data_IF_240705009654
#
_entry.id   IF_240705009654
#
_cell.length_a   1.000
_cell.length_b   1.000
_cell.length_c   1.000
_cell.angle_alpha   90.00
_cell.angle_beta   90.00
_cell.angle_gamma   90.00
#
_symmetry.space_group_name_H-M   'P 1'
#
loop_
_entity.id
_entity.type
_entity.pdbx_description
1 polymer ?
#
# COMPACT_ATOMS: atom_id res chain seq x y z
N UNK A 1 23.84 -15.39 -27.79
CA UNK A 1 23.87 -15.35 -26.03
C UNK A 1 22.84 -13.81 -26.39
N UNK A 2 21.87 -13.86 -25.22
CA UNK A 2 20.93 -12.70 -24.83
C UNK A 2 21.48 -11.49 -24.62
N UNK A 3 22.88 -11.70 -24.26
CA UNK A 3 24.02 -10.42 -23.71
C UNK A 3 24.17 -9.78 -25.01
N UNK A 4 24.49 -10.03 -25.97
CA UNK A 4 24.54 -9.25 -27.68
C UNK A 4 22.98 -8.47 -28.18
N UNK A 5 22.32 -8.86 -26.79
CA UNK A 5 20.81 -7.85 -27.27
C UNK A 5 20.45 -6.91 -26.00
N UNK A 6 21.97 -6.71 -25.41
CA UNK A 6 22.12 -5.72 -24.00
C UNK A 6 20.99 -6.61 -22.84
N UNK A 7 20.56 -7.61 -22.89
CA UNK A 7 19.78 -8.30 -21.61
C UNK A 7 20.67 -9.22 -21.03
N UNK A 8 20.45 -9.17 -19.58
CA UNK A 8 21.78 -9.43 -18.85
C UNK A 8 21.06 -10.23 -17.50
N UNK A 9 21.46 -11.40 -17.50
CA UNK A 9 20.40 -12.67 -16.30
C UNK A 9 20.66 -11.90 -14.98
N UNK A 10 19.48 -12.40 -14.31
CA UNK A 10 19.19 -11.19 -13.23
C UNK A 10 20.04 -11.97 -11.88
N UNK A 11 19.69 -13.31 -12.32
CA UNK A 11 20.47 -14.13 -11.03
C UNK A 11 21.92 -13.68 -10.75
N UNK A 12 22.96 -13.09 -11.02
CA UNK A 12 24.03 -12.84 -10.87
C UNK A 12 24.35 -11.70 -10.48
N UNK A 13 23.31 -11.00 -10.84
CA UNK A 13 23.07 -9.05 -10.66
C UNK A 13 22.91 -9.04 -9.51
N UNK A 14 22.30 -9.92 -8.26
CA UNK A 14 21.49 -10.15 -7.44
C UNK A 14 21.91 -10.88 -6.02
N UNK A 15 22.87 -12.20 -6.70
CA UNK A 15 23.11 -13.19 -5.84
C UNK A 15 24.64 -13.29 -5.89
N UNK A 16 25.59 -13.14 -4.96
CA UNK A 16 26.86 -13.20 -5.47
C UNK A 16 27.18 -15.02 -5.23
N UNK A 17 26.43 -15.77 -4.63
CA UNK A 17 27.15 -17.40 -4.72
C UNK A 17 25.70 -17.74 -5.97
N UNK A 18 25.82 -17.07 -6.74
CA UNK A 18 25.57 -17.70 -8.01
C UNK A 18 25.89 -19.17 -8.62
N UNK A 19 26.42 -19.11 -8.82
CA UNK A 19 27.13 -20.67 -9.32
C UNK A 19 27.01 -21.70 -8.48
N UNK A 20 26.65 -21.58 -6.97
CA UNK A 20 25.39 -22.70 -6.41
C UNK A 20 24.28 -22.78 -5.94
N UNK A 21 23.45 -21.83 -7.21
CA UNK A 21 22.52 -21.91 -7.26
C UNK A 21 21.99 -22.65 -8.42
N UNK A 22 20.94 -23.38 -8.18
CA UNK A 22 20.25 -24.73 -9.21
C UNK A 22 18.99 -24.18 -9.55
N UNK A 23 18.11 -24.75 -10.51
CA UNK A 23 16.76 -24.62 -10.65
C UNK A 23 16.48 -25.45 -10.92
N UNK A 24 17.09 -26.67 -11.57
CA UNK A 24 16.66 -28.13 -11.56
C UNK A 24 17.78 -28.94 -10.66
N UNK A 25 16.72 -29.85 -10.76
CA UNK A 25 16.89 -30.93 -9.87
C UNK A 25 16.51 -31.68 -10.46
N UNK A 26 17.71 -32.79 -10.72
CA UNK A 26 17.50 -34.03 -11.34
C UNK A 26 16.62 -35.20 -10.83
N UNK A 27 16.18 -36.13 -10.69
CA UNK A 27 15.19 -37.29 -10.06
C UNK A 27 16.23 -38.36 -9.75
N UNK A 28 17.47 -38.50 -10.17
CA UNK A 28 18.63 -39.75 -9.62
C UNK A 28 19.63 -38.51 -9.05
N UNK A 29 19.90 -38.67 -7.84
CA UNK A 29 20.93 -38.35 -7.42
C UNK A 29 22.23 -38.49 -7.87
N UNK A 30 22.79 -39.54 -9.12
CA UNK A 30 23.49 -39.14 -9.65
C UNK A 30 23.88 -38.66 -10.96
N UNK A 31 22.72 -37.87 -10.86
CA UNK A 31 22.63 -36.31 -12.17
C UNK A 31 23.32 -35.01 -11.59
N UNK A 32 24.05 -34.43 -12.12
CA UNK A 32 24.03 -32.66 -11.20
C UNK A 32 23.38 -32.27 -11.72
N UNK A 33 23.04 -31.37 -10.47
CA UNK A 33 21.97 -30.15 -10.12
C UNK A 33 22.37 -29.31 -11.22
N UNK A 34 21.72 -28.21 -11.82
CA UNK A 34 22.03 -27.75 -12.94
C UNK A 34 20.92 -26.44 -12.52
N UNK A 35 21.14 -24.71 -13.60
CA UNK A 35 20.59 -24.10 -13.46
C UNK A 35 20.13 -23.90 -14.93
N UNK A 36 19.00 -24.04 -15.44
CA UNK A 36 18.04 -24.13 -16.59
C UNK A 36 17.57 -22.96 -16.83
N UNK A 37 16.85 -22.08 -15.77
CA UNK A 37 15.80 -21.19 -15.95
C UNK A 37 16.35 -19.68 -15.44
N UNK A 38 15.67 -18.97 -16.12
CA UNK A 38 16.61 -17.70 -16.32
C UNK A 38 15.37 -16.70 -16.30
N UNK A 39 15.64 -15.80 -15.58
CA UNK A 39 15.26 -14.57 -15.90
C UNK A 39 15.73 -13.48 -16.69
N UNK A 40 15.79 -12.67 -18.05
CA UNK A 40 16.85 -12.07 -18.80
C UNK A 40 16.28 -10.67 -18.98
N UNK A 41 17.23 -9.45 -17.95
CA UNK A 41 16.37 -7.99 -17.78
C UNK A 41 17.51 -7.28 -18.70
N UNK A 42 16.58 -6.08 -19.41
CA UNK A 42 17.60 -4.84 -19.47
C UNK A 42 17.98 -4.17 -18.88
N UNK A 43 18.77 -3.44 -19.11
CA UNK A 43 19.09 -2.13 -17.64
C UNK A 43 18.65 -1.31 -17.12
N UNK A 44 17.53 -0.49 -18.22
CA UNK A 44 16.77 0.24 -17.39
C UNK A 44 15.19 -0.19 -16.09
N UNK A 45 15.25 -1.85 -17.04
CA UNK A 45 14.77 -2.87 -15.92
C UNK A 45 15.24 -3.26 -14.37
N UNK A 46 16.69 -3.86 -14.39
CA UNK A 46 17.64 -3.94 -13.56
C UNK A 46 18.01 -2.51 -12.73
N UNK A 47 18.21 -1.95 -12.94
CA UNK A 47 18.27 -0.37 -12.20
C UNK A 47 16.72 -0.16 -11.38
N UNK A 48 15.88 -1.03 -11.46
CA UNK A 48 14.47 -0.64 -11.27
C UNK A 48 14.21 -1.97 -10.19
N UNK A 49 15.09 -3.28 -10.29
CA UNK A 49 14.25 -4.37 -10.12
C UNK A 49 14.75 -4.34 -8.36
N UNK A 50 14.20 -5.10 -7.55
CA UNK A 50 14.96 -4.97 -6.06
C UNK A 50 15.76 -6.35 -5.52
N UNK A 51 15.37 -7.63 -6.08
CA UNK A 51 15.98 -8.94 -5.83
C UNK A 51 15.69 -9.65 -6.90
N UNK A 52 16.59 -10.68 -7.44
CA UNK A 52 15.91 -11.88 -7.74
C UNK A 52 16.40 -13.01 -7.10
N UNK A 53 15.57 -14.04 -6.81
CA UNK A 53 15.75 -15.10 -6.36
C UNK A 53 15.18 -16.75 -6.44
N UNK A 54 15.76 -17.78 -6.46
CA UNK A 54 15.29 -18.56 -6.61
C UNK A 54 14.84 -19.45 -5.46
N UNK A 55 13.60 -19.78 -5.43
CA UNK A 55 12.36 -20.46 -4.82
C UNK A 55 12.10 -21.97 -4.90
N UNK A 56 11.90 -22.92 -3.57
CA UNK A 56 11.63 -24.27 -3.78
C UNK A 56 9.88 -24.28 -4.01
N UNK A 57 9.19 -24.89 -4.38
CA UNK A 57 8.09 -24.81 -4.95
C UNK A 57 7.27 -26.23 -3.93
N UNK A 58 6.69 -25.12 -3.12
CA UNK A 58 6.50 -26.50 -2.18
C UNK A 58 4.52 -26.65 -2.16
N UNK A 59 4.32 -26.06 -3.29
CA UNK A 59 2.69 -26.43 -3.75
C UNK A 59 1.97 -27.47 -4.73
N UNK A 60 3.31 -27.70 -5.65
CA UNK A 60 3.51 -29.01 -6.30
C UNK A 60 4.32 -29.47 -6.66
N UNK A 61 4.53 -30.57 -6.94
CA UNK A 61 5.53 -31.54 -7.15
C UNK A 61 6.01 -30.99 -8.47
N UNK A 62 7.37 -31.11 -9.05
CA UNK A 62 8.48 -30.65 -9.73
C UNK A 62 9.52 -30.39 -9.34
N UNK A 63 10.32 -30.78 -10.45
CA UNK A 63 12.06 -30.96 -10.40
C UNK A 63 12.34 -29.84 -10.71
N UNK A 64 11.53 -28.57 -10.84
CA UNK A 64 12.19 -27.47 -10.93
C UNK A 64 12.27 -26.56 -9.55
N UNK A 65 13.07 -25.43 -9.20
CA UNK A 65 12.64 -24.41 -8.33
C UNK A 65 12.59 -23.01 -9.30
N UNK A 66 11.27 -22.47 -8.71
CA UNK A 66 10.47 -21.37 -9.04
C UNK A 66 11.67 -19.83 -9.33
N UNK A 67 12.50 -19.52 -10.42
CA UNK A 67 13.06 -18.15 -10.60
C UNK A 67 12.68 -16.95 -10.05
N UNK A 68 12.50 -16.01 -9.71
CA UNK A 68 11.91 -14.76 -9.00
C UNK A 68 12.83 -13.50 -9.72
N UNK A 69 12.05 -12.19 -9.65
CA UNK A 69 12.05 -11.35 -9.81
C UNK A 69 11.33 -10.13 -9.40
N UNK A 70 11.74 -9.50 -8.41
CA UNK A 70 11.08 -8.72 -7.67
C UNK A 70 11.28 -7.38 -8.02
N UNK A 71 10.39 -6.40 -8.89
CA UNK A 71 10.07 -5.56 -9.67
C UNK A 71 9.47 -3.94 -8.50
N UNK A 72 9.95 -2.94 -8.12
CA UNK A 72 9.06 -1.41 -7.71
C UNK A 72 8.15 -1.21 -8.84
N UNK A 73 7.01 -1.85 -9.07
CA UNK A 73 6.02 -1.38 -9.71
C UNK A 73 6.05 0.49 -9.59
N UNK A 74 6.00 1.08 -8.67
CA UNK A 74 6.10 2.77 -8.36
C UNK A 74 7.61 2.79 -9.12
N UNK A 75 8.56 2.53 -9.20
CA UNK A 75 9.24 3.16 -10.30
C UNK A 75 9.42 3.09 -12.15
N UNK A 76 8.55 1.79 -12.25
CA UNK A 76 7.89 1.53 -13.17
C UNK A 76 7.09 2.28 -14.05
N UNK A 77 5.78 1.95 -13.47
CA UNK A 77 4.54 2.77 -13.57
C UNK A 77 4.28 4.12 -12.77
N UNK A 78 5.24 4.48 -11.98
CA UNK A 78 5.45 5.99 -11.62
C UNK A 78 6.44 7.20 -12.56
N UNK A 79 6.58 6.47 -13.72
CA UNK A 79 7.33 7.10 -14.55
C UNK A 79 6.89 8.39 -15.28
N UNK A 80 5.66 7.65 -16.08
CA UNK A 80 4.82 8.39 -16.66
C UNK A 80 3.63 9.14 -15.82
N UNK A 81 3.66 8.92 -15.00
CA UNK A 81 2.69 9.51 -14.03
C UNK A 81 3.35 10.95 -13.31
N UNK A 82 4.82 10.85 -13.11
CA UNK A 82 5.40 12.28 -12.48
C UNK A 82 4.98 13.88 -13.32
N UNK A 83 4.96 13.63 -14.79
CA UNK A 83 4.77 14.78 -15.32
C UNK A 83 2.99 15.18 -14.86
N UNK A 84 2.12 14.02 -14.87
CA UNK A 84 0.79 14.19 -14.54
C UNK A 84 0.53 14.36 -13.20
N UNK A 85 1.31 13.89 -12.01
CA UNK A 85 1.30 13.73 -10.32
C UNK A 85 2.01 15.14 -9.89
N UNK A 86 3.07 15.66 -10.67
CA UNK A 86 3.48 17.13 -10.52
C UNK A 86 2.57 18.52 -10.40
N UNK A 87 1.65 18.09 -11.05
CA UNK A 87 0.14 18.86 -11.42
C UNK A 87 -0.99 18.36 -10.42
N UNK A 88 -1.15 17.39 -9.95
CA UNK A 88 -1.93 16.44 -8.77
C UNK A 88 -1.10 16.40 -7.29
N UNK A 89 -0.29 17.77 -6.38
CA UNK A 89 -0.04 18.00 -5.73
C UNK A 89 -1.50 18.51 -4.70
N UNK A 90 -2.11 17.39 -3.89
CA UNK A 90 -2.66 17.62 -2.54
C UNK A 90 -4.44 17.90 -3.93
N UNK A 91 -5.31 16.28 -4.47
CA UNK A 91 -6.58 16.15 -4.50
C UNK A 91 -7.27 16.66 -3.28
N UNK A 92 -7.71 18.31 -3.08
CA UNK A 92 -8.28 18.61 -2.02
C UNK A 92 -9.80 18.71 -2.77
N UNK A 93 -11.00 17.78 -1.77
CA UNK A 93 -12.12 18.20 -1.99
C UNK A 93 -12.73 19.20 -1.03
N UNK A 94 -13.18 20.39 -1.50
CA UNK A 94 -14.09 21.34 -0.47
C UNK A 94 -15.07 20.34 -0.24
N UNK A 95 -15.36 20.60 1.32
CA UNK A 95 -16.73 20.44 1.72
C UNK A 95 -17.41 21.52 2.49
N UNK A 96 -18.36 21.96 1.76
CA UNK A 96 -19.43 22.99 2.45
C UNK A 96 -19.50 22.56 3.61
N UNK A 97 -19.83 23.67 4.36
CA UNK A 97 -20.53 23.53 5.89
C UNK A 97 -22.15 23.86 6.00
N UNK A 98 -22.96 23.70 5.56
CA UNK A 98 -24.34 23.94 5.62
C UNK A 98 -25.12 24.74 7.01
N UNK A 99 -24.56 23.59 7.73
CA UNK A 99 -25.23 23.66 9.25
C UNK A 99 -23.98 25.20 10.25
N UNK A 100 -23.29 25.77 9.33
CA UNK A 100 -22.65 26.85 9.73
C UNK A 100 -23.05 28.12 8.93
N UNK A 101 -24.23 28.33 8.04
CA UNK A 101 -24.51 29.29 7.71
C UNK A 101 -25.58 30.04 8.51
N UNK A 102 -25.76 31.38 8.47
CA UNK A 102 -26.40 31.87 9.23
C UNK A 102 -26.33 32.38 10.36
N UNK A 103 -24.75 31.91 11.26
CA UNK A 103 -24.56 32.49 12.24
C UNK A 103 -24.69 34.05 12.32
N UNK A 104 -24.60 34.34 13.60
CA UNK A 104 -24.81 35.56 14.29
C UNK A 104 -23.58 36.69 13.77
N UNK A 105 -23.85 37.71 13.03
CA UNK A 105 -22.27 38.79 12.43
C UNK A 105 -21.70 38.29 11.31
N UNK A 106 -22.32 37.12 10.47
CA UNK A 106 -21.35 36.07 9.49
C UNK A 106 -21.40 36.65 7.84
N UNK A 107 -20.67 37.12 7.19
CA UNK A 107 -21.07 37.35 5.81
C UNK A 107 -21.42 35.91 4.96
N UNK A 108 -21.27 34.89 5.09
CA UNK A 108 -21.85 33.52 4.75
C UNK A 108 -23.22 33.41 5.30
N UNK A 109 -24.07 33.73 4.74
CA UNK A 109 -25.62 33.63 4.58
C UNK A 109 -26.46 33.12 3.72
N UNK A 110 -27.55 32.41 3.60
CA UNK A 110 -28.33 31.54 2.56
C UNK A 110 -28.80 32.88 1.75
N UNK A 111 -29.40 34.25 2.32
CA UNK A 111 -29.46 35.26 1.36
C UNK A 111 -28.15 35.62 0.57
N UNK A 112 -27.17 36.05 1.43
CA UNK A 112 -26.08 36.10 0.47
C UNK A 112 -25.84 35.51 -0.89
N UNK A 113 -26.24 34.02 -0.37
CA UNK A 113 -25.67 33.45 -2.03
C UNK A 113 -26.77 33.48 -2.75
N UNK A 114 -28.22 33.16 -2.22
CA UNK A 114 -29.24 33.57 -3.36
C UNK A 114 -29.25 35.06 -4.01
N UNK A 115 -28.64 35.90 -3.15
CA UNK A 115 -28.63 37.33 -4.37
C UNK A 115 -27.24 37.21 -5.23
N UNK A 116 -26.51 36.63 -5.04
CA UNK A 116 -25.24 36.27 -5.40
C UNK A 116 -25.66 35.36 -6.29
N UNK A 117 -26.41 34.48 -6.70
CA UNK A 117 -26.58 33.41 -7.67
C UNK A 117 -27.84 34.10 -8.46
N UNK A 118 -28.69 34.72 -8.36
CA UNK A 118 -29.57 35.80 -9.01
C UNK A 118 -28.68 36.73 -9.63
N UNK A 119 -27.80 37.51 -9.41
CA UNK A 119 -27.26 38.40 -9.95
C UNK A 119 -26.02 37.65 -11.08
N UNK A 120 -25.59 36.24 -11.03
CA UNK A 120 -24.81 35.67 -11.78
C UNK A 120 -25.70 34.99 -12.93
N UNK A 121 -27.44 34.67 -12.61
CA UNK A 121 -28.04 33.98 -13.53
C UNK A 121 -28.67 35.23 -14.44
N UNK A 122 -28.91 36.49 -13.83
CA UNK A 122 -29.06 37.26 -14.46
C UNK A 122 -28.47 37.99 -15.42
N UNK A 123 -27.11 38.51 -14.83
CA UNK A 123 -25.61 38.45 -16.38
C UNK A 123 -25.68 37.81 -16.83
N UNK A 124 -25.86 36.52 -17.03
CA UNK A 124 -25.32 35.59 -18.23
C UNK A 124 -26.67 35.20 -19.18
N UNK A 125 -28.02 35.98 -18.46
CA UNK A 125 -28.86 35.71 -19.35
C UNK A 125 -29.50 34.44 -19.48
N UNK A 126 -29.39 33.62 -18.33
CA UNK A 126 -29.79 31.67 -18.70
C UNK A 126 -31.13 31.50 -18.96
N UNK A 127 -31.43 32.11 -18.62
CA UNK A 127 -33.22 32.40 -18.88
C UNK A 127 -33.60 32.67 -20.46
N UNK A 128 -32.81 33.56 -21.07
CA UNK A 128 -32.98 33.87 -22.68
C UNK A 128 -32.59 32.74 -23.24
N UNK A 129 -31.91 31.73 -22.49
CA UNK A 129 -30.79 30.91 -23.64
C UNK A 129 -32.30 30.24 -24.63
N UNK A 130 -32.30 30.00 -25.86
CA UNK A 130 -33.39 29.51 -26.91
C UNK A 130 -32.50 27.45 -26.78
N UNK A 131 -33.53 26.81 -26.43
CA UNK A 131 -33.11 25.30 -26.47
C UNK A 131 -33.64 24.79 -27.84
N UNK A 132 -33.40 24.93 -29.02
CA UNK A 132 -33.47 24.43 -30.07
C UNK A 132 -33.10 22.86 -30.46
N UNK A 133 -31.74 22.19 -29.87
CA UNK A 133 -31.24 20.73 -30.04
C UNK A 133 -30.89 20.40 -28.48
N UNK A 134 -30.82 18.88 -28.62
CA UNK A 134 -30.52 18.08 -27.19
C UNK A 134 -28.91 18.39 -26.68
N UNK A 135 -28.22 18.36 -27.34
CA UNK A 135 -26.96 19.48 -26.90
C UNK A 135 -27.20 20.88 -26.39
N UNK A 136 -27.54 21.30 -26.62
CA UNK A 136 -28.10 22.86 -25.92
C UNK A 136 -28.27 22.37 -24.58
N UNK A 137 -29.38 21.54 -23.83
CA UNK A 137 -29.75 21.13 -22.72
C UNK A 137 -28.23 20.79 -21.85
N UNK A 138 -27.30 19.96 -22.33
CA UNK A 138 -26.40 19.69 -21.64
C UNK A 138 -25.27 21.07 -21.28
N UNK A 139 -25.62 21.69 -21.95
CA UNK A 139 -24.59 22.76 -22.28
C UNK A 139 -25.34 24.64 -21.78
N UNK A 140 -26.17 24.08 -21.34
CA UNK A 140 -27.33 25.33 -19.91
C UNK A 140 -27.52 24.51 -18.66
N UNK A 141 -27.49 23.15 -18.77
CA UNK A 141 -26.89 22.13 -17.05
C UNK A 141 -25.81 22.73 -16.84
N UNK A 142 -24.62 22.70 -17.77
CA UNK A 142 -23.20 22.51 -17.84
C UNK A 142 -23.13 24.25 -17.08
N UNK A 143 -23.53 25.18 -17.47
CA UNK A 143 -23.53 26.41 -17.20
C UNK A 143 -24.31 26.81 -15.87
N UNK A 144 -25.12 26.35 -15.58
CA UNK A 144 -25.98 25.84 -14.57
C UNK A 144 -25.21 25.91 -13.49
N UNK A 145 -24.52 24.57 -13.49
CA UNK A 145 -23.74 23.84 -12.53
C UNK A 145 -22.68 24.95 -12.24
N UNK A 146 -22.11 25.33 -13.19
CA UNK A 146 -21.00 25.99 -12.86
C UNK A 146 -21.30 27.42 -12.11
N UNK A 147 -22.33 27.57 -12.65
CA UNK A 147 -22.85 29.31 -11.25
C UNK A 147 -23.04 28.67 -10.20
N UNK A 148 -24.11 28.06 -9.90
CA UNK A 148 -24.25 27.34 -8.61
C UNK A 148 -22.24 26.84 -8.00
N UNK A 149 -22.14 26.28 -8.76
CA UNK A 149 -20.84 26.05 -7.48
C UNK A 149 -19.63 26.58 -7.91
N UNK A 150 -19.90 28.18 -9.04
CA UNK A 150 -18.95 29.63 -8.70
C UNK A 150 -19.58 30.09 -7.02
N UNK A 151 -21.03 30.16 -7.05
CA UNK A 151 -22.09 31.15 -5.92
C UNK A 151 -21.65 30.19 -4.94
N UNK A 152 -21.80 28.91 -4.53
CA UNK A 152 -21.62 27.71 -3.50
C UNK A 152 -19.58 28.07 -3.06
N UNK A 153 -19.12 28.23 -3.90
CA UNK A 153 -17.89 28.82 -2.85
C UNK A 153 -17.43 30.00 -2.81
N UNK A 154 -18.00 31.18 -2.88
CA UNK A 154 -17.32 32.54 -2.67
C UNK A 154 -18.68 32.94 -1.38
N UNK A 155 -19.82 31.89 -1.74
CA UNK A 155 -20.97 32.60 -0.55
C UNK A 155 -21.37 31.67 0.66
N UNK A 156 -20.88 30.25 0.02
CA UNK A 156 -21.04 29.24 1.68
C UNK A 156 -19.35 29.06 1.91
N UNK A 157 -19.69 28.76 3.36
CA UNK A 157 -18.33 28.58 4.17
C UNK A 157 -18.11 27.40 3.48
N UNK A 158 -16.51 27.23 3.97
CA UNK A 158 -16.28 25.45 3.14
C UNK A 158 -14.64 25.47 3.86
N UNK A 159 -14.79 24.17 3.92
CA UNK A 159 -13.03 23.67 4.35
C UNK A 159 -12.75 22.65 2.90
N UNK A 160 -11.65 22.71 2.89
CA UNK A 160 -10.39 21.66 2.20
C UNK A 160 -9.89 20.30 2.97
N UNK A 161 -10.35 19.59 2.39
CA UNK A 161 -10.36 17.99 3.00
C UNK A 161 -9.37 17.18 2.24
N UNK A 162 -8.33 16.62 2.10
CA UNK A 162 -6.98 15.95 1.55
C UNK A 162 -7.77 14.47 1.09
N UNK A 163 -8.09 14.26 -0.18
CA UNK A 163 -8.46 13.12 -0.30
C UNK A 163 -7.70 11.64 -0.35
N UNK A 164 -6.14 11.89 -0.27
CA UNK A 164 -5.49 11.27 -0.17
C UNK A 164 -4.21 11.30 0.20
N UNK A 165 -3.85 10.68 1.66
CA UNK A 165 -1.92 10.48 1.94
C UNK A 165 -1.43 9.68 1.14
N UNK A 166 -0.66 9.58 -0.12
CA UNK A 166 0.46 8.41 -0.14
C UNK A 166 1.14 7.98 0.89
N UNK A 167 0.34 6.66 1.31
CA UNK A 167 1.66 5.77 2.02
C UNK A 167 2.75 5.52 1.31
N UNK A 168 3.47 6.49 1.57
CA UNK A 168 4.87 5.95 1.36
C UNK A 168 5.70 4.93 1.99
N UNK A 169 6.06 3.74 0.86
CA UNK A 169 6.30 2.65 1.31
C UNK A 169 7.54 3.43 2.58
N UNK A 170 7.50 2.39 3.74
CA UNK A 170 8.26 2.96 4.96
C UNK A 170 9.99 2.57 4.34
N UNK A 171 10.25 2.03 3.74
CA UNK A 171 11.32 1.86 2.73
C UNK A 171 12.04 3.17 2.21
N UNK A 172 11.25 3.56 1.81
CA UNK A 172 11.32 5.31 1.34
C UNK A 172 11.53 6.25 1.79
N UNK A 173 11.26 6.16 3.56
CA UNK A 173 11.41 7.18 4.05
C UNK A 173 13.16 6.60 4.63
N UNK A 174 14.28 5.89 4.17
CA UNK A 174 15.03 5.68 4.94
C UNK A 174 16.62 6.48 3.72
N UNK A 175 17.23 6.94 4.22
CA UNK A 175 18.31 7.32 3.23
C UNK A 175 19.01 6.26 3.03
N UNK A 176 19.36 5.01 3.56
CA UNK A 176 20.02 4.06 2.80
C UNK A 176 19.69 3.55 1.74
N UNK A 177 18.49 3.32 1.36
CA UNK A 177 17.67 2.87 0.18
C UNK A 177 18.39 3.90 -1.20
N UNK A 178 18.25 5.42 -0.50
CA UNK A 178 18.96 6.12 -2.08
C UNK A 178 20.73 5.53 -2.17
N UNK A 179 21.10 5.52 -1.23
CA UNK A 179 22.55 5.38 -1.13
C UNK A 179 23.01 3.81 -1.65
N UNK A 180 22.27 2.93 -1.15
CA UNK A 180 22.34 1.64 -1.35
C UNK A 180 21.63 1.29 -3.40
N UNK A 181 20.70 2.35 -3.97
CA UNK A 181 20.47 2.37 -5.23
C UNK A 181 21.10 2.98 -5.95
N UNK A 182 22.41 4.07 -5.35
CA UNK A 182 23.38 4.88 -6.30
C UNK A 182 24.43 3.87 -6.22
N UNK A 183 25.41 2.54 -5.11
CA UNK A 183 25.61 2.04 -5.12
C UNK A 183 25.55 1.34 -6.63
N UNK A 184 24.01 0.36 -6.23
CA UNK A 184 23.83 -0.65 -7.73
C UNK A 184 23.77 0.05 -8.94
N UNK A 185 23.80 1.23 -9.37
CA UNK A 185 23.27 1.55 -10.30
C UNK A 185 24.91 2.38 -10.58
N UNK A 186 25.96 2.49 -9.96
CA UNK A 186 27.75 2.37 -9.76
C UNK A 186 28.05 1.35 -10.32
N UNK A 187 27.71 -0.13 -9.56
CA UNK A 187 28.13 -1.65 -9.80
C UNK A 187 27.66 -1.60 -11.73
N UNK A 188 26.39 -1.65 -12.01
CA UNK A 188 25.88 -1.64 -13.42
C UNK A 188 26.59 -0.84 -14.39
N UNK A 189 27.41 0.28 -14.14
CA UNK A 189 28.00 1.33 -14.79
C UNK A 189 29.42 1.11 -15.19
N UNK A 190 29.89 0.36 -13.81
CA UNK A 190 30.99 0.13 -14.31
C UNK A 190 31.27 -2.05 -15.10
N UNK A 191 30.63 -2.25 -14.99
CA UNK A 191 30.12 -3.61 -15.92
C UNK A 191 30.01 -3.13 -16.86
N UNK A 192 29.05 -2.39 -17.28
CA UNK A 192 28.92 -2.01 -18.73
C UNK A 192 30.23 -1.10 -19.41
N UNK A 193 31.41 -0.57 -18.45
CA UNK A 193 32.58 0.05 -19.09
C UNK A 193 33.45 -1.48 -19.13
N UNK A 194 33.61 -2.48 -18.08
CA UNK A 194 34.42 -3.39 -18.55
C UNK A 194 34.34 -4.43 -19.33
N UNK A 195 32.97 -4.40 -19.80
CA UNK A 195 32.29 -5.09 -20.89
C UNK A 195 32.31 -4.30 -22.46
N UNK A 196 32.42 -3.31 -22.79
CA UNK A 196 33.02 -2.11 -23.63
C UNK A 196 34.00 -1.60 -23.91
N UNK A 197 35.23 -1.97 -22.95
CA UNK A 197 36.79 -1.83 -22.97
C UNK A 197 37.42 -2.79 -23.89
N UNK A 198 37.39 -1.97 -25.23
CA UNK A 198 38.76 -2.74 -26.03
C UNK A 198 39.70 -1.86 -25.99
N UNK A 199 39.34 -0.78 -25.43
CA UNK A 199 40.61 0.17 -25.53
C UNK A 199 41.14 0.77 -24.38
N UNK A 200 42.45 1.63 -24.05
CA UNK A 200 42.48 2.38 -22.70
C UNK A 200 41.12 3.59 -22.05
N UNK A 201 40.62 3.26 -21.07
CA UNK A 201 39.99 4.48 -20.95
C UNK A 201 40.35 5.98 -21.35
N UNK A 202 39.27 6.76 -21.97
CA UNK A 202 39.86 7.93 -22.15
C UNK A 202 39.74 8.76 -20.63
N UNK A 203 40.22 10.32 -20.85
CA UNK A 203 40.41 11.08 -19.43
C UNK A 203 38.99 11.26 -18.95
N UNK A 204 37.58 11.59 -19.95
CA UNK A 204 36.44 11.79 -19.34
C UNK A 204 35.97 10.61 -18.41
N UNK A 205 35.90 9.32 -18.45
CA UNK A 205 35.69 8.16 -17.99
C UNK A 205 36.50 8.46 -16.47
N UNK A 206 37.86 8.45 -17.00
CA UNK A 206 38.68 8.41 -15.83
C UNK A 206 38.31 9.17 -14.75
N UNK A 207 37.92 10.79 -15.12
CA UNK A 207 37.25 11.85 -14.34
C UNK A 207 36.23 11.82 -13.62
N UNK A 208 35.15 11.16 -14.46
CA UNK A 208 33.85 10.14 -13.79
C UNK A 208 33.82 9.30 -12.82
N UNK A 209 34.83 8.18 -12.81
CA UNK A 209 35.19 7.59 -12.00
C UNK A 209 35.72 7.98 -11.04
N UNK A 210 36.60 8.73 -10.71
CA UNK A 210 37.24 9.70 -10.10
C UNK A 210 36.13 10.40 -8.89
N UNK A 211 35.18 10.83 -9.43
CA UNK A 211 34.22 11.82 -8.90
C UNK A 211 33.06 10.69 -7.98
N UNK A 212 33.14 9.70 -8.70
CA UNK A 212 31.90 8.65 -7.98
C UNK A 212 33.20 8.11 -7.04
N UNK A 213 33.81 7.58 -7.03
CA UNK A 213 34.84 7.27 -6.11
C UNK A 213 34.74 8.21 -5.04
N UNK A 214 35.08 9.50 -5.01
CA UNK A 214 35.11 10.65 -4.05
C UNK A 214 33.45 10.64 -2.93
N UNK A 215 32.48 10.40 -3.71
CA UNK A 215 31.17 10.04 -3.10
C UNK A 215 30.62 9.11 -2.37
N UNK A 216 31.56 8.02 -2.85
CA UNK A 216 31.47 6.68 -2.38
C UNK A 216 32.25 6.77 -1.33
N UNK A 217 33.21 7.07 -1.14
CA UNK A 217 34.12 7.72 0.18
C UNK A 217 33.55 8.14 1.34
N UNK A 218 32.23 9.25 0.99
CA UNK A 218 31.51 9.56 1.85
C UNK A 218 30.93 8.83 2.55
N UNK A 219 30.04 8.24 1.35
CA UNK A 219 29.16 6.95 1.64
C UNK A 219 29.92 6.34 2.94
N UNK A 220 31.21 5.82 2.51
CA UNK A 220 31.62 4.50 3.65
C UNK A 220 31.86 5.09 5.14
N UNK A 221 32.54 6.43 5.03
CA UNK A 221 32.00 7.47 6.17
C UNK A 221 30.62 7.59 7.09
N UNK A 222 29.55 8.06 6.21
CA UNK A 222 28.36 7.94 6.65
C UNK A 222 28.09 6.56 7.54
N UNK A 223 28.61 5.81 6.85
CA UNK A 223 28.19 4.32 7.48
C UNK A 223 28.83 3.41 8.05
N UNK A 224 30.10 4.08 8.50
CA UNK A 224 31.07 3.37 9.18
C UNK A 224 31.75 2.11 8.24
N UNK A 225 31.54 1.84 6.83
CA UNK A 225 31.66 0.51 5.80
C UNK A 225 33.58 0.21 5.90
N UNK A 226 33.25 -1.18 6.58
CA UNK A 226 34.60 -1.78 6.35
C UNK A 226 35.53 -2.18 5.15
N UNK A 227 35.98 -1.45 4.28
CA UNK A 227 36.54 -1.71 3.08
C UNK A 227 38.17 -1.25 2.77
N UNK A 228 38.58 -1.95 1.59
CA UNK A 228 40.15 -1.35 1.65
C UNK A 228 40.04 0.11 1.32
N UNK A 229 41.25 0.58 1.79
CA UNK A 229 41.36 2.03 1.91
C UNK A 229 42.10 2.41 0.07
N UNK A 230 41.73 1.41 -0.74
CA UNK A 230 42.30 1.59 -2.10
C UNK A 230 41.74 2.73 -2.60
N UNK A 231 42.98 3.87 -3.23
CA UNK A 231 42.42 4.63 -4.38
C UNK A 231 42.74 4.65 -5.38
N UNK A 232 42.33 4.15 -6.26
CA UNK A 232 42.14 4.00 -7.85
C UNK A 232 41.93 4.79 -8.71
N UNK A 233 42.80 5.10 -9.97
CA UNK A 233 43.57 6.56 -11.04
C UNK A 233 42.67 5.72 -11.69
N UNK A 234 41.90 4.53 -12.25
CA UNK A 234 41.55 3.69 -13.13
C UNK A 234 42.16 4.29 -14.74
N UNK A 235 43.28 3.97 -14.66
CA UNK A 235 44.51 4.11 -15.87
C UNK A 235 44.70 3.03 -16.90
N UNK A 236 44.06 1.57 -15.95
CA UNK A 236 43.62 -0.01 -16.31
C UNK A 236 42.87 -0.09 -16.32
N UNK A 237 42.02 -1.53 -17.25
CA UNK A 237 40.77 -2.25 -16.84
C UNK A 237 41.17 -3.44 -15.31
N UNK A 238 42.57 -3.66 -15.06
CA UNK A 238 42.53 -4.20 -13.20
C UNK A 238 42.16 -3.32 -12.42
N UNK A 239 41.94 -2.18 -12.64
CA UNK A 239 42.14 -1.34 -11.54
C UNK A 239 40.13 -1.14 -11.60
N UNK A 240 39.69 -0.99 -12.56
CA UNK A 240 38.23 -1.33 -13.05
C UNK A 240 37.58 -2.64 -12.32
N UNK A 241 37.93 -3.57 -12.23
CA UNK A 241 37.84 -4.44 -11.40
C UNK A 241 37.76 -4.84 -10.22
N UNK A 242 38.77 -4.40 -9.66
CA UNK A 242 39.06 -4.26 -8.32
C UNK A 242 38.50 -3.32 -7.75
N UNK A 243 37.95 -1.95 -8.52
CA UNK A 243 36.89 -1.57 -7.89
C UNK A 243 35.68 -1.84 -7.68
N UNK A 244 35.51 -3.03 -8.83
CA UNK A 244 34.21 -3.43 -9.04
C UNK A 244 33.75 -4.47 -7.89
N UNK A 245 34.62 -5.36 -7.69
CA UNK A 245 34.78 -6.18 -6.36
C UNK A 245 34.71 -5.37 -5.21
N UNK A 246 35.10 -3.69 -5.04
CA UNK A 246 34.82 -3.33 -3.56
C UNK A 246 33.69 -2.49 -3.59
N UNK A 247 32.84 -2.09 -4.54
CA UNK A 247 31.35 -2.19 -4.74
C UNK A 247 30.78 -2.83 -4.38
N UNK A 248 30.99 -4.04 -4.66
CA UNK A 248 30.29 -5.50 -4.18
C UNK A 248 30.09 -5.73 -2.47
N UNK A 249 31.54 -5.35 -2.42
CA UNK A 249 31.56 -5.39 -0.95
C UNK A 249 31.15 -4.36 -0.19
N UNK A 250 31.09 -2.87 -0.57
CA UNK A 250 30.05 -2.08 0.00
C UNK A 250 28.53 -2.33 -0.03
N UNK A 251 27.98 -2.51 -1.27
CA UNK A 251 26.65 -3.11 -1.41
C UNK A 251 26.02 -4.19 -0.54
N UNK A 252 26.72 -4.88 0.07
CA UNK A 252 26.71 -6.28 0.93
C UNK A 252 26.44 -5.17 2.16
N UNK A 253 27.51 -4.81 2.76
CA UNK A 253 27.30 -4.03 3.82
C UNK A 253 25.83 -3.05 4.05
N UNK A 254 26.03 -2.34 2.93
CA UNK A 254 24.96 -1.40 2.86
C UNK A 254 23.47 -2.02 2.92
N UNK A 255 23.32 -3.56 2.37
CA UNK A 255 22.42 -4.17 2.14
C UNK A 255 22.10 -4.85 3.87
N UNK A 256 23.03 -5.00 4.83
CA UNK A 256 22.73 -4.92 6.04
C UNK A 256 22.28 -3.88 6.75
N UNK A 257 23.03 -2.94 6.62
CA UNK A 257 22.78 -1.53 7.44
C UNK A 257 20.89 -1.28 7.14
N UNK A 258 20.72 -1.45 5.61
CA UNK A 258 19.19 -1.00 5.02
C UNK A 258 18.50 -1.91 6.10
N UNK A 259 18.61 -3.40 6.35
CA UNK A 259 17.60 -4.23 6.82
C UNK A 259 17.59 -4.03 8.25
N UNK A 260 18.61 -3.67 9.06
CA UNK A 260 18.68 -3.18 10.45
C UNK A 260 18.16 -2.10 10.49
N UNK A 261 18.45 -0.98 9.75
CA UNK A 261 16.98 0.79 9.82
C UNK A 261 15.50 -0.07 9.64
N UNK A 262 15.46 -0.78 8.46
CA UNK A 262 14.14 -1.15 8.21
C UNK A 262 13.60 -1.47 9.71
N UNK A 263 14.27 -2.79 10.05
CA UNK A 263 13.74 -3.17 11.42
C UNK A 263 13.60 -2.28 12.81
N UNK A 264 14.21 -1.38 12.70
CA UNK A 264 13.95 -0.39 13.49
C UNK A 264 12.83 0.63 13.43
N UNK A 265 12.90 1.09 12.49
CA UNK A 265 11.73 1.85 12.04
C UNK A 265 10.26 0.80 12.11
N UNK A 266 10.23 -0.43 11.70
CA UNK A 266 9.16 -1.04 12.17
C UNK A 266 8.73 -1.41 13.91
N UNK A 267 10.36 -1.50 14.19
CA UNK A 267 9.72 -1.82 15.52
C UNK A 267 9.35 -0.49 16.61
N UNK A 268 9.76 0.46 16.36
CA UNK A 268 9.28 2.47 16.42
C UNK A 268 7.53 2.51 16.17
N UNK A 269 7.26 1.79 15.19
CA UNK A 269 5.97 2.14 14.51
C UNK A 269 4.90 0.80 15.46
N UNK A 270 5.55 0.18 15.68
CA UNK A 270 4.94 -1.00 16.68
C UNK A 270 4.43 0.02 18.02
N UNK A 271 6.01 0.59 18.33
CA UNK A 271 5.97 0.78 19.92
C UNK A 271 4.56 2.04 19.99
N UNK A 272 5.13 2.89 18.86
CA UNK A 272 3.83 4.40 18.24
C UNK A 272 2.42 3.92 18.45
N UNK A 273 2.01 3.07 17.82
CA UNK A 273 0.83 2.71 17.39
C UNK A 273 0.04 1.68 18.66
N UNK A 274 0.96 0.84 19.97
CA UNK A 274 0.87 0.45 21.07
C UNK A 274 0.76 1.36 22.01
N UNK A 275 1.41 2.72 21.94
CA UNK A 275 1.51 3.98 23.00
C UNK A 275 -0.06 4.83 22.39
N UNK A 276 -0.65 5.18 20.87
CA UNK A 276 -1.49 5.59 20.31
C UNK A 276 -3.13 4.82 21.09
N UNK A 277 -2.93 3.08 20.84
CA UNK A 277 -4.29 2.74 21.51
C UNK A 277 -4.11 2.74 23.01
N UNK A 278 -3.59 3.20 23.66
CA UNK A 278 -3.53 2.76 25.31
C UNK A 278 -3.76 4.29 25.64
N UNK A 279 -3.66 5.35 24.81
CA UNK A 279 -4.42 6.66 25.05
C UNK A 279 -5.68 6.81 24.40
N UNK A 280 -5.92 6.04 23.56
CA UNK A 280 -7.54 5.95 22.73
C UNK A 280 -8.07 5.13 24.12
N UNK A 281 -7.59 3.65 24.50
CA UNK A 281 -8.31 3.14 25.41
C UNK A 281 -9.16 4.11 26.38
N UNK A 282 -8.40 4.91 26.68
CA UNK A 282 -8.51 6.02 27.77
C UNK A 282 -9.44 6.74 27.14
N UNK A 283 -9.53 7.83 26.00
CA UNK A 283 -10.01 9.12 25.36
C UNK A 283 -10.80 8.78 24.23
N UNK A 284 -10.61 7.77 23.97
CA UNK A 284 -11.48 7.54 22.04
C UNK A 284 -11.50 5.83 22.33
N UNK A 285 -12.21 4.91 22.52
CA UNK A 285 -12.40 3.53 22.42
C UNK A 285 -13.05 3.20 21.07
N UNK A 286 -13.69 4.09 20.64
CA UNK A 286 -14.03 3.36 18.89
C UNK A 286 -12.70 3.57 18.28
N UNK A 287 -11.74 4.42 18.41
CA UNK A 287 -10.60 4.56 17.14
C UNK A 287 -10.14 3.56 18.08
N UNK A 288 -9.91 3.08 19.15
CA UNK A 288 -8.86 1.82 19.55
C UNK A 288 -9.43 0.90 19.19
N UNK A 289 -10.71 0.69 18.80
CA UNK A 289 -11.08 -0.74 18.37
C UNK A 289 -11.32 -0.70 16.85
N UNK A 290 -11.06 0.18 16.15
CA UNK A 290 -10.75 0.39 14.56
C UNK A 290 -9.35 -0.15 14.78
N UNK A 291 -8.18 0.47 15.34
CA UNK A 291 -7.25 0.59 15.37
C UNK A 291 -6.78 -1.36 15.49
N UNK A 292 -7.22 -1.76 16.38
CA UNK A 292 -7.19 -3.58 16.89
C UNK A 292 -7.71 -4.08 15.68
N UNK A 293 -9.03 -3.60 14.96
CA UNK A 293 -9.67 -4.15 13.75
C UNK A 293 -9.13 -4.55 12.48
N UNK A 294 -8.62 -3.13 12.19
CA UNK A 294 -7.90 -3.22 10.58
C UNK A 294 -9.41 -2.72 9.97
N UNK A 295 -10.21 -2.89 10.64
CA UNK A 295 -11.28 -3.01 9.68
C UNK A 295 -11.63 -1.03 9.59
N UNK A 296 -12.37 -0.61 8.19
CA UNK A 296 -12.87 0.79 7.70
C UNK A 296 -14.29 0.15 8.21
N UNK A 297 -14.69 1.13 9.72
CA UNK A 297 -15.98 1.20 9.67
C UNK A 297 -16.88 1.60 8.39
N UNK A 298 -17.66 1.08 8.02
CA UNK A 298 -18.06 1.11 6.55
C UNK A 298 -20.03 1.47 7.55
N UNK A 299 -19.97 2.70 8.23
CA UNK A 299 -21.74 3.37 7.91
C UNK A 299 -22.50 3.03 7.00
N UNK A 300 -23.64 2.01 6.72
CA UNK A 300 -24.44 2.50 5.99
C UNK A 300 -25.77 2.79 6.85
N UNK A 301 -26.04 4.15 5.98
CA UNK A 301 -27.21 4.55 6.22
C UNK A 301 -28.14 4.64 5.40
N UNK A 302 -29.44 3.86 6.16
CA UNK A 302 -30.51 3.87 5.21
C UNK A 302 -31.63 4.94 5.18
N UNK A 303 -31.49 5.67 4.19
CA UNK A 303 -32.69 7.25 4.51
C UNK A 303 -33.97 6.66 3.87
N UNK A 304 -33.91 5.82 2.79
CA UNK A 304 -34.91 5.17 2.09
C UNK A 304 -35.52 3.82 2.02
N UNK A 305 -36.74 3.01 1.88
CA UNK A 305 -36.69 1.79 1.60
C UNK A 305 -38.11 1.86 0.12
N UNK A 306 -37.65 1.07 -0.82
CA UNK A 306 -38.45 0.61 -1.90
C UNK A 306 -38.85 -0.43 -1.55
N UNK A 307 -40.54 -0.82 -1.28
CA UNK A 307 -41.08 -1.54 -1.16
C UNK A 307 -42.32 -1.71 -2.19
N UNK A 308 -42.72 -3.64 -1.97
CA UNK A 308 -44.24 -3.27 -2.92
C UNK A 308 -44.63 -3.89 -1.51
N UNK A 309 -46.18 -3.22 -1.65
CA UNK A 309 -47.55 -3.67 -0.83
C UNK A 309 -47.78 -5.06 -1.32
N UNK A 310 -48.60 -5.54 -0.63
CA UNK A 310 -49.60 -6.71 -1.06
C UNK A 310 -50.14 -7.11 -2.34
N UNK A 311 -50.43 -5.70 -3.05
CA UNK A 311 -51.55 -5.71 -3.53
C UNK A 311 -50.35 -5.52 -5.18
N UNK A 312 -49.01 -5.14 -5.05
CA UNK A 312 -48.24 -4.82 -6.18
C UNK A 312 -47.88 -3.36 -6.06
N UNK A 313 -48.16 -2.29 -5.50
CA UNK A 313 -47.71 -0.99 -5.93
C UNK A 313 -46.81 -0.93 -5.07
N UNK A 314 -45.93 -0.04 -6.04
CA UNK A 314 -44.29 0.63 -5.25
C UNK A 314 -44.69 1.70 -4.34
N UNK A 315 -44.00 1.54 -2.69
CA UNK A 315 -44.29 2.05 -1.94
C UNK A 315 -43.07 2.98 -1.51
N UNK A 316 -42.62 4.08 -1.53
CA UNK A 316 -41.23 4.48 -0.79
C UNK A 316 -41.29 5.28 0.70
N UNK A 317 -40.99 4.52 1.37
CA UNK A 317 -40.81 4.48 2.80
C UNK A 317 -39.34 5.56 2.94
N UNK A 318 -39.75 6.78 3.79
CA UNK A 318 -39.02 7.92 3.96
C UNK A 318 -39.38 8.53 5.34
N UNK A 319 -39.85 7.73 5.83
CA UNK A 319 -40.52 8.16 7.43
C UNK A 319 -38.93 7.45 8.20
N UNK A 320 -38.30 8.37 9.31
CA UNK A 320 -37.40 7.74 9.97
C UNK A 320 -37.73 5.86 11.10
N UNK A 321 -38.62 6.11 11.82
CA UNK A 321 -39.08 5.52 12.51
C UNK A 321 -39.73 4.00 11.47
N UNK A 322 -40.46 4.39 10.74
CA UNK A 322 -41.01 3.47 9.79
C UNK A 322 -39.56 2.34 9.04
N UNK A 323 -38.36 3.53 8.08
CA UNK A 323 -37.00 3.34 7.56
C UNK A 323 -36.80 2.09 8.67
N UNK A 324 -36.73 2.82 10.22
CA UNK A 324 -36.16 1.78 11.05
C UNK A 324 -36.24 0.53 11.26
N UNK A 325 -38.08 0.39 11.45
CA UNK A 325 -38.64 -1.22 11.44
C UNK A 325 -38.79 -1.93 10.24
N UNK A 326 -38.71 -1.41 9.32
CA UNK A 326 -39.09 -2.36 8.44
C UNK A 326 -37.43 -2.82 7.80
N UNK A 327 -36.40 -1.85 8.42
CA UNK A 327 -35.15 -2.67 7.95
C UNK A 327 -34.70 -3.48 8.67
N UNK A 328 -35.05 -3.63 10.41
CA UNK A 328 -35.03 -4.79 11.10
C UNK A 328 -35.72 -6.12 10.87
N UNK A 329 -37.23 -5.30 10.29
CA UNK A 329 -37.92 -6.66 10.00
C UNK A 329 -36.75 -7.26 8.42
N UNK A 330 -36.71 -6.73 7.56
CA UNK A 330 -36.05 -6.86 6.52
C UNK A 330 -34.61 -8.29 7.13
N UNK A 331 -34.00 -7.91 7.91
CA UNK A 331 -32.60 -8.02 7.80
C UNK A 331 -33.35 -9.39 8.90
N UNK A 332 -34.01 -9.47 9.44
CA UNK A 332 -34.82 -10.78 10.49
C UNK A 332 -35.43 -12.02 9.83
N UNK A 333 -35.96 -11.25 8.83
CA UNK A 333 -36.77 -12.15 7.74
C UNK A 333 -35.90 -12.51 6.44
N UNK A 334 -35.23 -11.95 5.95
CA UNK A 334 -34.04 -11.93 4.76
C UNK A 334 -33.81 -13.45 4.74
N UNK A 335 -33.30 -13.81 5.67
CA UNK A 335 -32.63 -15.66 5.40
C UNK A 335 -33.05 -16.40 5.75
N UNK A 336 -34.95 -16.50 5.49
CA UNK A 336 -35.80 -17.14 5.79
C UNK A 336 -35.55 -18.52 6.97
N UNK A 337 -34.95 -17.94 7.86
CA UNK A 337 -34.60 -18.81 8.98
C UNK A 337 -35.30 -18.74 10.65
N UNK A 338 -36.38 -19.21 10.95
CA UNK A 338 -37.11 -18.44 11.84
C UNK A 338 -36.45 -19.70 13.10
N UNK A 339 -36.35 -18.90 14.13
CA UNK A 339 -35.39 -19.63 15.13
C UNK A 339 -36.19 -20.37 16.33
N UNK A 340 -36.29 -21.70 15.64
CA UNK A 340 -37.07 -22.66 16.25
C UNK A 340 -36.14 -23.32 17.02
N UNK A 341 -36.50 -23.72 18.21
CA UNK A 341 -35.80 -24.78 19.07
C UNK A 341 -35.98 -26.19 18.22
N UNK A 342 -34.98 -26.76 17.53
CA UNK A 342 -34.65 -27.58 16.37
C UNK A 342 -33.80 -29.21 17.69
N UNK A 343 -34.84 -30.38 17.70
CA UNK A 343 -33.97 -31.58 18.68
C UNK A 343 -32.60 -31.76 17.93
N UNK A 344 -31.63 -32.18 18.40
CA UNK A 344 -30.50 -32.71 18.27
C UNK A 344 -30.93 -33.84 17.58
N UNK A 345 -30.96 -34.28 16.18
CA UNK A 345 -30.92 -35.35 15.09
C UNK A 345 -29.91 -36.26 14.84
N UNK A 346 -30.35 -37.86 14.48
CA UNK A 346 -28.83 -38.38 14.07
C UNK A 346 -28.04 -38.68 14.87
N UNK A 347 -26.55 -38.49 14.62
CA UNK A 347 -25.39 -39.11 15.35
C UNK A 347 -25.11 -37.86 16.05
N UNK A 348 -25.48 -37.07 16.15
CA UNK A 348 -25.23 -36.08 17.38
C UNK A 348 -26.01 -35.91 18.15
N UNK A 349 -27.18 -36.74 18.71
CA UNK A 349 -28.06 -37.29 19.91
C UNK A 349 -27.36 -37.90 20.80
N UNK A 350 -26.87 -39.08 19.58
CA UNK A 350 -25.40 -39.83 20.31
C UNK A 350 -24.30 -39.34 20.77
N UNK A 351 -23.85 -38.48 20.48
CA UNK A 351 -22.45 -37.65 20.61
C UNK A 351 -22.58 -36.93 21.36
N UNK A 352 -23.84 -35.96 22.07
CA UNK A 352 -24.31 -35.32 23.07
C UNK A 352 -24.96 -35.69 24.12
N UNK A 353 -24.93 -37.21 24.48
CA UNK A 353 -25.60 -37.92 25.01
C UNK A 353 -24.54 -37.57 26.66
N UNK A 354 -25.16 -37.25 28.25
CA UNK A 354 -24.44 -37.10 29.05
C UNK A 354 -23.54 -38.17 29.04
N UNK A 355 -22.42 -38.47 29.44
CA UNK A 355 -21.08 -39.39 29.66
C UNK A 355 -21.29 -39.70 31.08
N UNK A 356 -21.28 -40.76 31.01
CA UNK A 356 -21.65 -41.93 32.49
C UNK A 356 -20.23 -41.12 33.63
N UNK A 357 -19.34 -40.84 33.12
CA UNK A 357 -17.87 -40.89 33.49
C UNK A 357 -17.15 -38.95 33.77
N UNK A 358 -18.33 -38.63 33.23
CA UNK A 358 -18.24 -36.79 33.35
C UNK A 358 -19.46 -36.51 34.49
N UNK A 359 -18.67 -35.85 35.51
CA UNK A 359 -19.82 -35.77 36.52
C UNK A 359 -20.45 -34.31 36.33
N UNK A 360 -21.97 -34.50 36.51
CA UNK A 360 -23.15 -33.75 36.21
C UNK A 360 -23.23 -32.39 36.87
N UNK A 361 -22.04 -32.11 37.99
CA UNK A 361 -22.47 -30.36 38.71
C UNK A 361 -20.54 -30.29 38.44
N UNK A 362 -19.61 -30.62 36.89
CA UNK A 362 -18.46 -30.23 37.17
C UNK A 362 -18.31 -28.31 36.68
N UNK A 363 -19.73 -28.03 36.29
CA UNK A 363 -19.76 -26.63 36.18
C UNK A 363 -20.91 -25.87 37.33
N UNK A 364 -21.32 -26.25 38.45
CA UNK A 364 -21.83 -26.12 39.67
C UNK A 364 -21.57 -24.63 39.83
N UNK A 365 -20.24 -24.70 40.25
CA UNK A 365 -19.10 -23.02 40.56
C UNK A 365 -18.80 -22.56 39.56
N UNK A 366 -19.06 -22.66 37.92
CA UNK A 366 -18.57 -21.97 37.55
C UNK A 366 -18.52 -20.44 37.48
N UNK A 367 -19.55 -20.07 38.64
CA UNK A 367 -20.39 -18.41 38.51
C UNK A 367 -19.78 -18.41 40.17
N UNK A 368 -19.27 -19.02 40.42
CA UNK A 368 -18.51 -18.78 41.90
C UNK A 368 -17.06 -17.86 41.46
N UNK A 369 -16.82 -17.14 42.33
CA UNK A 369 -15.71 -16.47 42.87
C UNK A 369 -14.41 -17.47 42.34
N UNK A 370 -13.42 -17.41 42.29
CA UNK A 370 -12.29 -17.90 42.75
C UNK A 370 -11.85 -18.04 43.94
N UNK A 371 -11.66 -19.10 44.81
CA UNK A 371 -10.98 -19.45 45.80
C UNK A 371 -9.90 -19.05 46.22
N UNK A 372 -9.26 -18.48 47.30
CA UNK A 372 -7.97 -18.43 47.75
C UNK A 372 -6.92 -18.65 47.26
N UNK A 373 -6.97 -19.90 47.39
CA UNK A 373 -5.41 -21.19 46.85
C UNK A 373 -5.55 -21.42 45.41
N UNK A 374 -7.02 -21.31 44.37
CA UNK A 374 -7.00 -21.40 43.15
C UNK A 374 -6.06 -19.80 42.70
N UNK A 375 -6.49 -19.25 42.26
CA UNK A 375 -5.44 -18.33 42.81
C UNK A 375 -3.93 -17.77 43.35
N UNK A 376 -3.57 -18.74 44.34
CA UNK A 376 -2.23 -19.35 44.34
C UNK A 376 -1.40 -20.07 43.95
N UNK A 377 -2.46 -21.09 43.18
CA UNK A 377 -1.74 -21.99 42.18
C UNK A 377 -1.02 -21.21 40.54
N UNK A 378 -2.00 -20.02 40.30
CA UNK A 378 -1.99 -19.26 39.18
C UNK A 378 -0.37 -17.92 39.14
N UNK A 379 -0.41 -18.19 40.32
CA UNK A 379 0.80 -17.11 40.72
C UNK A 379 1.95 -17.64 40.84
#
# INVERSE_FOLDING_TARGET
MLENRHLLDTIPIFNEDDKNIYTYIPSNDSNEKSRIDYIWASLPILGQSLNSTVIENDHFTTDHHTVTLSLDTQLFIGKTLPKINKSKKKITRTVFLYDEMDQEDDEFTWDNFRAGLDHEIERLKLKDRSITKRKHVDHVWDSLRQLIMKSANENIRNKKVIKQKFKCAPEKKLSVYFDLRYIINRIQEICSCITGLRNHPNQEVINKWINYQNTIIKLKDKYELFTSDTIFTFLNNDQFHSYLDELNEIRKQLRIVFKLELNIMEQEQIISNIKKRCDNYKDDQGRMIQSITEKEMVSISIEKIYKKDHNGNEVLITDENQVMEETNRHFQTVAGSVNRKKPIQGRWKEQYKPQPHINENIYFSIMDAPSYDEWLDVI
#
